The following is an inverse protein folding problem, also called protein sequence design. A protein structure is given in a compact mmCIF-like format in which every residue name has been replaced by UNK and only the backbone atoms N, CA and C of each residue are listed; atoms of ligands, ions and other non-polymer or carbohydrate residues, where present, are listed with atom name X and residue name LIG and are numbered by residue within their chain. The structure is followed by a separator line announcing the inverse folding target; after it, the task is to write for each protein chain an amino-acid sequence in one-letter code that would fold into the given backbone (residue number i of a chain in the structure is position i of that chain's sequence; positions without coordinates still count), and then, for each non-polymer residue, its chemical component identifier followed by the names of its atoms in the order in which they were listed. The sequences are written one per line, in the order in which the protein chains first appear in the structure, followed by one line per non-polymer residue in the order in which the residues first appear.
data_IF_279122034640
#
_entry.id   IF_279122034640
#
_cell.length_a   1.000
_cell.length_b   1.000
_cell.length_c   1.000
_cell.angle_alpha   90.00
_cell.angle_beta   90.00
_cell.angle_gamma   90.00
#
_symmetry.space_group_name_H-M   'P 1'
#
loop_
_entity.id
_entity.type
_entity.pdbx_description
1 polymer ?
#
# COMPACT_ATOMS: atom_id res chain seq x y z
N UNK A 1 54.99 18.89 -59.66
CA UNK A 1 53.72 19.23 -59.42
C UNK A 1 52.33 18.70 -58.07
N UNK A 2 51.65 18.72 -57.83
CA UNK A 2 51.15 19.27 -56.59
C UNK A 2 49.89 18.21 -56.01
N UNK A 3 49.93 17.47 -55.30
CA UNK A 3 48.34 17.34 -54.28
C UNK A 3 48.29 17.00 -52.99
N UNK A 4 47.88 18.34 -52.17
CA UNK A 4 46.88 19.08 -51.88
C UNK A 4 46.09 17.92 -50.63
N UNK A 5 46.32 18.15 -49.32
CA UNK A 5 45.30 17.97 -48.16
C UNK A 5 44.01 17.16 -48.93
N UNK A 6 43.10 16.85 -48.31
CA UNK A 6 41.87 16.59 -47.71
C UNK A 6 41.73 15.68 -46.53
N UNK A 7 41.02 16.08 -45.20
CA UNK A 7 40.82 16.40 -44.42
C UNK A 7 39.23 15.51 -44.39
N UNK A 8 39.02 14.27 -43.67
CA UNK A 8 37.45 13.78 -44.07
C UNK A 8 36.68 13.63 -42.61
N UNK A 9 36.34 14.40 -42.53
CA UNK A 9 35.59 14.36 -40.15
C UNK A 9 34.52 13.45 -41.01
N UNK A 10 34.49 12.28 -40.82
CA UNK A 10 33.32 11.10 -40.31
C UNK A 10 32.69 12.06 -39.25
N UNK A 11 31.62 12.24 -39.18
CA UNK A 11 30.50 12.70 -38.57
C UNK A 11 29.54 11.20 -38.11
N UNK A 12 30.07 10.77 -36.85
CA UNK A 12 29.19 9.99 -36.62
C UNK A 12 28.15 10.40 -36.29
N UNK A 13 27.11 10.50 -36.32
CA UNK A 13 25.77 10.92 -36.58
C UNK A 13 24.98 9.75 -35.24
N UNK A 14 25.48 9.95 -33.95
CA UNK A 14 25.06 8.73 -32.96
C UNK A 14 23.16 9.36 -32.97
N UNK A 15 22.64 8.35 -33.06
CA UNK A 15 20.59 8.73 -32.80
C UNK A 15 21.13 9.31 -31.34
N UNK A 16 20.71 9.99 -31.00
CA UNK A 16 20.38 10.55 -29.00
C UNK A 16 19.25 9.47 -28.79
N UNK A 17 18.97 8.51 -28.44
CA UNK A 17 18.71 8.30 -27.32
C UNK A 17 18.53 8.83 -26.34
N UNK A 18 17.15 9.57 -26.30
CA UNK A 18 16.17 10.44 -25.20
C UNK A 18 16.24 9.37 -24.47
N UNK A 19 17.46 8.94 -23.31
CA UNK A 19 17.20 7.93 -21.99
C UNK A 19 16.38 8.29 -21.12
N UNK A 20 14.83 8.07 -21.38
CA UNK A 20 13.89 8.14 -20.81
C UNK A 20 14.33 7.32 -19.22
N UNK A 21 15.03 8.28 -18.34
CA UNK A 21 15.16 8.06 -17.17
C UNK A 21 14.44 7.11 -16.32
N UNK A 22 14.16 5.42 -16.41
CA UNK A 22 13.66 4.39 -16.18
C UNK A 22 14.10 4.55 -14.52
N UNK A 23 13.06 5.21 -13.90
CA UNK A 23 13.46 5.55 -12.23
C UNK A 23 13.34 4.02 -11.67
N UNK A 24 13.97 3.42 -11.64
CA UNK A 24 14.02 2.68 -10.81
C UNK A 24 14.31 2.13 -9.05
N UNK A 25 12.80 1.88 -9.03
CA UNK A 25 13.03 2.04 -7.53
C UNK A 25 13.84 0.82 -7.01
N UNK A 26 14.89 1.46 -6.12
CA UNK A 26 15.79 0.09 -5.40
C UNK A 26 15.36 0.24 -3.97
N UNK A 27 15.13 -0.97 -3.80
CA UNK A 27 14.64 -1.53 -2.29
C UNK A 27 15.54 -0.85 -0.76
N UNK A 28 16.78 -1.51 -1.39
CA UNK A 28 18.08 -0.58 -0.50
C UNK A 28 17.94 0.62 0.00
N UNK A 29 17.29 1.35 -0.66
CA UNK A 29 17.17 2.99 -0.02
C UNK A 29 15.39 3.24 -0.26
N UNK A 30 14.60 2.15 -0.13
CA UNK A 30 13.21 2.40 0.48
C UNK A 30 13.27 2.82 2.23
N UNK A 31 12.67 4.23 2.04
CA UNK A 31 12.09 4.51 3.27
C UNK A 31 10.42 3.78 3.27
N UNK A 32 10.03 3.12 4.30
CA UNK A 32 9.16 2.17 4.76
C UNK A 32 8.10 3.16 5.83
N UNK A 33 6.90 3.12 5.33
CA UNK A 33 6.19 3.67 6.13
C UNK A 33 4.92 2.14 6.69
N UNK A 34 5.01 1.82 7.97
CA UNK A 34 4.10 0.61 8.31
C UNK A 34 2.77 1.17 8.84
N UNK A 35 2.02 1.13 8.54
CA UNK A 35 0.60 1.75 8.76
C UNK A 35 -0.37 0.12 9.22
N UNK A 36 -0.88 0.36 10.38
CA UNK A 36 -1.93 -0.95 11.03
C UNK A 36 -3.22 0.24 10.73
N UNK A 37 -3.46 -0.57 9.67
CA UNK A 37 -4.94 0.15 8.76
C UNK A 37 -5.71 0.54 9.44
N UNK A 38 -6.38 -0.01 10.61
CA UNK A 38 -7.89 -0.06 11.19
C UNK A 38 -7.27 1.12 12.33
N UNK A 39 -6.04 1.37 12.52
CA UNK A 39 -5.73 3.18 13.48
C UNK A 39 -5.14 4.19 12.75
N UNK A 40 -5.10 3.78 11.45
CA UNK A 40 -4.37 4.80 10.43
C UNK A 40 -5.55 6.47 10.29
N UNK A 41 -6.59 6.20 9.23
CA UNK A 41 -7.34 6.89 9.17
C UNK A 41 -8.77 6.63 8.49
N UNK A 42 -9.74 6.90 8.85
CA UNK A 42 -11.17 6.37 8.69
C UNK A 42 -11.96 7.00 7.99
N UNK A 43 -11.75 6.79 6.10
CA UNK A 43 -12.06 7.27 5.21
C UNK A 43 -13.70 7.21 4.72
N UNK A 44 -14.07 6.16 5.13
CA UNK A 44 -15.60 5.56 4.44
C UNK A 44 -16.01 4.77 6.11
N UNK A 45 -16.94 5.60 7.06
CA UNK A 45 -17.59 4.93 8.43
C UNK A 45 -18.52 3.93 7.87
N UNK A 46 -18.84 3.68 6.30
CA UNK A 46 -20.13 2.87 6.17
C UNK A 46 -19.85 1.64 6.00
N UNK A 47 -18.67 1.56 6.61
CA UNK A 47 -17.73 0.39 6.73
C UNK A 47 -17.28 -0.62 7.97
N UNK A 48 -17.70 0.67 8.88
CA UNK A 48 -16.85 0.61 10.76
C UNK A 48 -18.13 -0.86 11.21
N UNK A 49 -19.48 -1.53 10.60
CA UNK A 49 -19.94 -2.50 11.27
C UNK A 49 -20.30 -3.84 10.42
N UNK A 50 -19.04 -3.81 9.29
CA UNK A 50 -19.26 -5.04 8.52
C UNK A 50 -19.49 -6.19 9.23
N UNK A 51 -19.85 -6.90 8.53
CA UNK A 51 -19.96 -8.53 8.67
C UNK A 51 -20.11 -8.96 10.33
N UNK A 52 -21.70 -7.86 10.80
CA UNK A 52 -22.09 -8.48 11.91
C UNK A 52 -21.08 -8.29 13.12
N UNK A 53 -19.77 -7.57 12.90
CA UNK A 53 -19.23 -7.26 14.17
C UNK A 53 -19.60 -5.82 14.83
N UNK A 54 -19.31 -5.45 16.21
CA UNK A 54 -19.55 -4.38 17.27
C UNK A 54 -18.45 -4.08 17.45
N UNK A 55 -18.80 -2.66 17.90
CA UNK A 55 -17.27 -1.88 19.10
C UNK A 55 -17.55 -2.25 20.23
N UNK A 56 -17.45 -3.53 20.52
CA UNK A 56 -17.83 -3.85 21.80
C UNK A 56 -16.76 -4.75 22.57
N UNK A 57 -15.40 -4.87 21.66
CA UNK A 57 -14.25 -5.29 22.33
C UNK A 57 -13.97 -4.64 23.29
N UNK A 58 -12.93 -5.50 24.31
CA UNK A 58 -11.90 -4.83 25.37
C UNK A 58 -11.26 -3.39 24.60
N UNK A 59 -10.93 -2.70 25.80
CA UNK A 59 -9.90 -1.15 25.26
C UNK A 59 -9.33 -1.59 23.82
N UNK A 60 -8.96 -0.91 23.42
CA UNK A 60 -8.48 -1.02 21.30
C UNK A 60 -8.26 -2.75 20.80
N UNK A 61 -9.90 -3.09 21.27
CA UNK A 61 -9.60 -4.88 20.42
C UNK A 61 -10.61 -4.39 19.89
N UNK A 62 -11.88 -3.85 19.46
CA UNK A 62 -12.67 -3.63 18.62
C UNK A 62 -11.83 -3.02 17.41
N UNK A 63 -12.90 -3.12 16.29
CA UNK A 63 -12.37 -2.21 14.78
C UNK A 63 -12.36 -0.66 15.42
N UNK A 64 -11.34 0.03 14.77
CA UNK A 64 -11.36 1.46 15.21
C UNK A 64 -11.74 2.43 13.72
N UNK A 65 -11.96 1.75 12.81
CA UNK A 65 -12.58 2.34 11.69
C UNK A 65 -11.38 2.46 10.47
N UNK A 66 -10.40 2.98 10.94
CA UNK A 66 -9.73 3.19 9.43
C UNK A 66 -9.16 2.16 8.22
N UNK A 67 -9.15 2.44 7.26
CA UNK A 67 -9.77 1.46 5.98
C UNK A 67 -8.92 1.84 4.52
N UNK A 68 -8.87 1.23 3.88
CA UNK A 68 -8.14 1.82 2.65
C UNK A 68 -8.76 3.27 1.90
N UNK A 69 -10.12 3.31 1.85
CA UNK A 69 -9.98 4.88 1.26
C UNK A 69 -9.41 5.85 2.55
N UNK A 70 -9.60 5.58 3.49
CA UNK A 70 -8.77 6.66 5.02
C UNK A 70 -7.09 6.69 3.97
N UNK A 71 -6.52 5.40 3.70
CA UNK A 71 -5.31 5.24 3.11
C UNK A 71 -4.81 6.34 1.80
N UNK A 72 -5.85 6.10 1.13
CA UNK A 72 -5.77 6.63 -0.39
C UNK A 72 -6.13 8.65 -0.16
N UNK A 73 -6.41 8.52 0.83
CA UNK A 73 -7.32 9.98 0.95
C UNK A 73 -5.73 10.58 1.12
N UNK A 74 -4.75 9.61 2.63
CA UNK A 74 -3.13 10.50 2.57
C UNK A 74 -2.59 10.25 1.93
N UNK A 75 -2.59 9.57 0.65
CA UNK A 75 -1.94 9.29 -0.55
C UNK A 75 -2.14 10.51 -1.39
N UNK A 76 -2.96 11.21 -1.34
CA UNK A 76 -3.77 11.94 -2.13
C UNK A 76 -3.68 13.43 -1.69
N UNK A 77 -3.32 13.44 -0.67
CA UNK A 77 -2.96 14.69 0.35
C UNK A 77 -1.39 14.73 0.29
N UNK A 78 -1.10 13.99 -0.15
CA UNK A 78 0.62 13.84 -0.12
C UNK A 78 1.47 13.82 1.04
N UNK A 79 0.55 12.99 2.00
CA UNK A 79 1.17 12.64 3.50
C UNK A 79 2.46 11.37 3.57
N UNK A 80 2.57 10.65 2.40
CA UNK A 80 3.67 10.32 2.49
C UNK A 80 4.54 10.47 1.63
N UNK A 81 4.20 11.27 0.60
CA UNK A 81 5.08 11.90 -0.23
C UNK A 81 6.15 13.40 0.44
N UNK A 82 5.21 13.79 1.18
CA UNK A 82 6.04 14.69 2.30
C UNK A 82 7.22 14.22 3.08
N UNK A 83 6.48 13.03 4.19
CA UNK A 83 7.42 12.66 4.91
C UNK A 83 8.72 12.11 3.70
N UNK A 84 8.87 11.59 2.58
CA UNK A 84 9.78 11.20 1.76
C UNK A 84 9.62 9.49 1.80
N UNK A 85 8.36 9.00 1.64
CA UNK A 85 8.22 7.70 1.99
C UNK A 85 8.01 7.14 0.68
N UNK A 86 9.07 5.96 0.01
CA UNK A 86 8.38 5.40 -1.00
C UNK A 86 8.17 4.01 -0.99
N UNK A 87 8.03 3.84 0.18
CA UNK A 87 7.12 2.13 0.14
C UNK A 87 6.51 2.02 1.06
N UNK A 88 4.45 1.57 1.60
CA UNK A 88 4.06 1.97 1.84
C UNK A 88 3.59 0.30 2.85
N UNK A 89 3.56 0.07 3.80
CA UNK A 89 3.67 -1.62 4.14
C UNK A 89 1.82 -1.46 5.21
N UNK A 90 1.42 -2.01 4.87
CA UNK A 90 -0.44 -2.22 5.49
C UNK A 90 0.01 -3.55 6.16
N UNK A 91 -1.10 -3.71 7.19
CA UNK A 91 -2.00 -4.91 7.37
C UNK A 91 -2.25 -5.62 6.19
N UNK A 92 -2.50 -7.28 6.60
CA UNK A 92 -3.14 -7.86 6.01
C UNK A 92 -4.81 -7.07 5.43
N UNK A 93 -4.58 -7.27 4.31
CA UNK A 93 -5.84 -6.63 3.85
C UNK A 93 -7.74 -7.84 3.99
N UNK A 94 -7.04 -9.26 3.92
CA UNK A 94 -7.99 -10.39 3.78
C UNK A 94 -8.99 -10.33 4.38
N UNK A 95 -10.17 -10.61 4.26
CA UNK A 95 -11.36 -11.06 5.10
C UNK A 95 -10.46 -12.13 6.34
N UNK A 96 -10.79 -11.60 7.31
CA UNK A 96 -10.65 -11.98 8.80
C UNK A 96 -11.83 -12.66 9.54
N UNK A 97 -12.02 -13.16 10.34
CA UNK A 97 -12.42 -14.08 11.14
C UNK A 97 -14.00 -13.40 11.74
N UNK A 98 -15.05 -13.35 11.49
CA UNK A 98 -15.93 -12.52 11.51
C UNK A 98 -16.61 -12.58 13.23
N UNK A 99 -16.31 -13.87 13.70
CA UNK A 99 -16.33 -13.83 14.99
C UNK A 99 -15.09 -12.77 16.26
N UNK A 100 -15.33 -13.15 17.50
CA UNK A 100 -14.55 -12.27 18.42
C UNK A 100 -13.66 -13.48 19.05
N UNK A 101 -12.55 -13.19 19.74
CA UNK A 101 -12.36 -14.48 20.75
C UNK A 101 -11.79 -13.70 22.22
N UNK A 102 -11.44 -14.53 22.89
CA UNK A 102 -11.09 -13.82 24.44
C UNK A 102 -9.83 -14.72 25.14
N UNK A 103 -8.53 -14.15 24.64
CA UNK A 103 -7.50 -14.51 25.21
C UNK A 103 -7.22 -14.18 26.45
N UNK A 104 -7.69 -13.90 27.19
CA UNK A 104 -8.07 -13.72 28.46
C UNK A 104 -8.28 -11.98 28.92
N UNK A 105 -7.88 -11.40 27.69
CA UNK A 105 -7.89 -9.66 27.54
C UNK A 105 -9.62 -9.40 27.88
N UNK A 106 -10.21 -9.84 27.13
CA UNK A 106 -12.17 -9.71 27.23
C UNK A 106 -11.94 -9.84 25.53
N UNK A 107 -12.53 -9.53 24.89
CA UNK A 107 -13.34 -9.71 23.48
C UNK A 107 -12.38 -8.97 22.78
N UNK A 108 -12.19 -9.83 21.89
CA UNK A 108 -11.29 -8.91 20.43
C UNK A 108 -11.35 -9.53 18.98
N UNK A 109 -11.40 -8.45 18.43
CA UNK A 109 -11.89 -8.71 16.70
C UNK A 109 -10.57 -8.68 16.28
N UNK A 110 -10.26 -9.29 14.86
CA UNK A 110 -9.01 -9.10 13.80
C UNK A 110 -9.08 -8.08 13.22
N UNK A 111 -9.41 -6.96 14.34
CA UNK A 111 -8.86 -5.30 13.43
C UNK A 111 -7.22 -5.25 13.04
N UNK A 112 -6.49 -6.20 13.27
CA UNK A 112 -4.83 -6.18 12.68
C UNK A 112 -4.72 -6.93 12.09
N UNK A 113 -5.88 -7.92 10.91
CA UNK A 113 -5.55 -8.31 9.85
C UNK A 113 -5.05 -9.78 10.15
N UNK A 114 -4.40 -10.62 10.69
CA UNK A 114 -3.51 -11.68 10.80
C UNK A 114 -4.41 -12.69 11.56
N UNK A 115 -5.84 -12.64 11.47
CA UNK A 115 -6.37 -13.66 11.72
C UNK A 115 -7.64 -14.23 10.37
N UNK A 116 -6.78 -14.27 9.19
CA UNK A 116 -7.35 -14.82 7.97
C UNK A 116 -8.32 -15.85 7.83
N UNK A 117 -9.13 -15.45 6.98
CA UNK A 117 -10.42 -16.53 7.01
C UNK A 117 -10.50 -16.79 5.26
N UNK A 118 -10.51 -15.92 4.29
CA UNK A 118 -10.08 -15.90 3.09
C UNK A 118 -9.76 -15.09 2.50
N UNK A 119 -8.23 -15.68 1.92
CA UNK A 119 -7.34 -14.86 1.57
C UNK A 119 -7.74 -14.33 -0.14
N UNK A 120 -8.64 -14.64 -0.66
CA UNK A 120 -10.06 -13.91 -2.09
C UNK A 120 -10.50 -12.65 -1.60
N UNK A 121 -10.86 -12.49 -0.64
CA UNK A 121 -11.79 -11.11 -0.58
C UNK A 121 -10.56 -10.19 0.59
N UNK A 122 -11.24 -8.99 0.31
CA UNK A 122 -10.80 -7.67 0.99
C UNK A 122 -12.10 -8.01 2.58
N UNK A 123 -11.42 -7.65 3.41
CA UNK A 123 -12.06 -7.83 4.84
C UNK A 123 -12.76 -6.16 4.10
N UNK A 124 -14.62 -6.50 4.62
CA UNK A 124 -15.38 -5.50 4.42
C UNK A 124 -15.47 -4.26 5.39
N UNK A 125 -14.31 -4.47 6.81
CA UNK A 125 -14.36 -3.46 7.50
C UNK A 125 -12.90 -2.36 6.74
N UNK A 126 -12.27 -2.82 5.77
CA UNK A 126 -11.57 -2.26 5.00
C UNK A 126 -11.86 -1.41 4.20
N UNK A 127 -12.75 -2.29 3.19
CA UNK A 127 -13.11 -1.70 2.17
C UNK A 127 -13.68 -2.47 0.83
N UNK A 128 -13.20 -2.81 -0.73
CA UNK A 128 -13.41 -3.59 -1.17
C UNK A 128 -12.07 -3.57 -2.02
N UNK A 129 -11.99 -4.88 -2.94
CA UNK A 129 -11.36 -5.19 -3.91
C UNK A 129 -10.77 -3.83 -5.10
N UNK A 130 -12.02 -2.89 -5.11
CA UNK A 130 -12.07 -1.61 -6.11
C UNK A 130 -11.09 -0.72 -5.17
N UNK A 131 -11.18 -0.67 -3.94
CA UNK A 131 -10.72 0.04 -3.18
C UNK A 131 -9.01 -0.27 -3.13
N UNK A 132 -8.58 -1.42 -3.17
CA UNK A 132 -7.67 -1.64 -2.92
C UNK A 132 -6.85 -1.93 -4.14
N UNK A 133 -7.12 -1.93 -5.24
CA UNK A 133 -6.74 -1.52 -6.77
C UNK A 133 -6.35 -0.16 -6.90
N UNK A 134 -7.15 0.89 -6.96
CA UNK A 134 -7.10 2.36 -6.69
C UNK A 134 -6.17 2.67 -5.81
N UNK A 135 -6.01 1.82 -4.65
CA UNK A 135 -4.68 2.84 -3.81
C UNK A 135 -3.66 1.62 -4.32
N UNK A 136 -3.33 1.11 -4.43
CA UNK A 136 -2.25 0.62 -5.39
C UNK A 136 -1.38 1.68 -6.61
N UNK A 137 -2.67 1.63 -7.38
CA UNK A 137 -3.23 2.38 -8.88
C UNK A 137 -2.04 3.93 -8.21
N UNK A 138 -2.96 4.31 -7.25
CA UNK A 138 -2.09 5.52 -7.17
C UNK A 138 -1.16 5.92 -5.86
N UNK A 139 -0.89 5.22 -5.27
CA UNK A 139 0.60 4.72 -4.90
C UNK A 139 1.78 4.38 -5.96
N UNK A 140 1.68 3.59 -7.32
CA UNK A 140 2.12 3.83 -7.90
C UNK A 140 2.75 5.00 -9.12
N UNK A 141 1.63 5.58 -8.82
CA UNK A 141 1.46 6.93 -9.45
C UNK A 141 2.33 7.97 -9.31
N UNK A 142 2.47 8.01 -7.76
CA UNK A 142 3.49 9.09 -6.97
C UNK A 142 5.15 8.29 -6.43
N UNK A 143 5.14 7.09 -6.78
CA UNK A 143 6.45 7.03 -6.67
C UNK A 143 6.20 5.62 -5.76
N UNK A 144 5.29 5.50 -4.99
CA UNK A 144 5.19 4.50 -3.53
C UNK A 144 5.26 3.43 -4.17
N UNK A 145 5.41 2.12 -3.50
CA UNK A 145 5.65 0.88 -3.78
C UNK A 145 4.76 0.52 -2.55
N UNK A 146 4.03 -0.80 -2.72
CA UNK A 146 2.95 -1.08 -1.86
C UNK A 146 3.34 -2.49 -1.17
N UNK A 147 4.14 -3.00 -0.03
CA UNK A 147 3.86 -4.51 0.71
C UNK A 147 2.99 -4.59 1.19
N UNK A 148 2.59 -5.68 0.52
CA UNK A 148 1.45 -6.57 0.71
C UNK A 148 2.06 -7.78 1.87
N UNK A 149 1.56 -8.19 3.57
CA UNK A 149 1.40 -8.59 4.36
C UNK A 149 1.00 -9.94 4.27
N UNK A 150 1.69 -11.05 4.15
CA UNK A 150 0.83 -12.25 3.67
C UNK A 150 1.34 -13.40 5.18
N UNK A 151 0.25 -13.85 5.26
CA UNK A 151 0.00 -15.06 6.53
C UNK A 151 -0.38 -16.05 5.81
N UNK A 152 0.78 -17.17 6.12
CA UNK A 152 0.46 -18.24 5.37
C UNK A 152 0.72 -19.60 6.47
N UNK A 153 0.95 -18.67 7.84
CA UNK A 153 1.27 -19.74 8.77
C UNK A 153 0.17 -20.57 9.15
N UNK A 154 -1.48 -19.36 9.54
CA UNK A 154 -2.07 -19.64 10.17
C UNK A 154 -3.28 -19.20 9.60
N UNK A 155 -4.75 -19.65 10.40
CA UNK A 155 -6.17 -19.16 10.14
C UNK A 155 -6.25 -18.18 11.37
#
# INVERSE_FOLDING_TARGET
MACQSTSTTESTDTPSETDAAQDTFMWEGATVYFALTDRFNNGDPTNDESLGRQMNGAPLRSYLGGDLRGVIQKLEEGYFSDLGVNALWLTPPYENIHGYTNEGTGKTYGFHGYWPRDWTAIDANLGTMDDYRELVQKAHARGIRVILDVIINHT
#
